data_IF_701455467053
#
_entry.id   IF_701455467053
#
_cell.length_a   1.000
_cell.length_b   1.000
_cell.length_c   1.000
_cell.angle_alpha   90.00
_cell.angle_beta   90.00
_cell.angle_gamma   90.00
#
_symmetry.space_group_name_H-M   'P 1'
#
loop_
_entity.id
_entity.type
_entity.pdbx_description
1 polymer ?
#
# COMPACT_ATOMS: atom_id res chain seq x y z
N UNK A 1 -15.71 -31.62 34.22
CA UNK A 1 -14.72 -30.73 34.08
C UNK A 1 -14.74 -29.89 32.96
N UNK A 2 -14.84 -30.84 31.41
CA UNK A 2 -14.53 -30.42 30.33
C UNK A 2 -15.49 -29.78 29.65
N UNK A 3 -16.97 -29.18 30.15
CA UNK A 3 -18.09 -27.91 29.66
C UNK A 3 -17.54 -27.18 30.35
N UNK A 4 -16.56 -26.72 31.32
CA UNK A 4 -16.88 -25.42 32.11
C UNK A 4 -15.28 -24.83 31.40
N UNK A 5 -14.45 -25.22 31.16
CA UNK A 5 -13.54 -24.68 30.15
C UNK A 5 -13.81 -24.58 28.81
N UNK A 6 -14.23 -25.12 27.76
CA UNK A 6 -15.40 -24.25 26.47
C UNK A 6 -15.95 -23.37 26.90
N UNK A 7 -16.65 -23.08 28.07
CA UNK A 7 -17.64 -22.01 27.97
C UNK A 7 -16.62 -20.42 28.85
N UNK A 8 -15.91 -20.82 29.07
CA UNK A 8 -14.55 -19.92 29.55
C UNK A 8 -13.54 -19.44 28.12
N UNK A 9 -13.77 -20.29 26.95
CA UNK A 9 -12.81 -19.78 25.88
C UNK A 9 -13.89 -19.02 24.93
N UNK A 10 -15.13 -19.25 24.80
CA UNK A 10 -15.87 -18.97 24.28
C UNK A 10 -16.01 -17.62 24.68
N UNK A 11 -16.06 -17.22 25.99
CA UNK A 11 -16.18 -16.03 26.76
C UNK A 11 -15.14 -14.86 26.22
N UNK A 12 -13.80 -15.54 26.41
CA UNK A 12 -12.72 -15.07 26.41
C UNK A 12 -12.63 -14.60 24.28
N UNK A 13 -13.06 -15.10 23.51
CA UNK A 13 -13.08 -14.95 22.42
C UNK A 13 -14.61 -14.20 22.12
N UNK A 14 -15.06 -14.13 22.97
CA UNK A 14 -16.18 -13.22 22.63
C UNK A 14 -15.65 -11.69 22.75
N UNK A 15 -14.74 -11.42 23.82
CA UNK A 15 -14.73 -10.51 24.67
C UNK A 15 -13.59 -9.84 23.45
N UNK A 16 -12.69 -10.57 23.07
CA UNK A 16 -11.89 -10.24 21.92
C UNK A 16 -12.14 -9.56 20.96
N UNK A 17 -13.34 -10.18 20.42
CA UNK A 17 -14.12 -9.93 18.86
C UNK A 17 -15.30 -8.41 19.30
N UNK A 18 -15.50 -7.86 21.26
CA UNK A 18 -15.83 -6.80 21.09
C UNK A 18 -15.54 -5.89 20.96
N UNK A 19 -13.78 -5.86 21.76
CA UNK A 19 -12.69 -4.65 21.91
C UNK A 19 -12.57 -4.80 20.39
N UNK A 20 -12.26 -5.41 19.46
CA UNK A 20 -11.57 -5.38 18.21
C UNK A 20 -12.74 -4.55 17.20
N UNK A 21 -14.42 -5.01 17.75
CA UNK A 21 -15.24 -3.80 16.96
C UNK A 21 -15.38 -2.56 17.48
N UNK A 22 -14.35 -2.29 18.97
CA UNK A 22 -14.77 -1.14 19.42
C UNK A 22 -13.50 -0.18 19.12
N UNK A 23 -12.54 -0.67 18.89
CA UNK A 23 -10.95 0.10 18.27
C UNK A 23 -11.70 0.30 16.88
N UNK A 24 -12.07 -0.55 15.99
CA UNK A 24 -12.85 -0.30 14.38
C UNK A 24 -13.30 0.62 14.76
N UNK A 25 -14.59 0.96 15.45
CA UNK A 25 -15.54 1.73 15.32
C UNK A 25 -15.00 3.17 15.81
N UNK A 26 -14.04 3.34 16.43
CA UNK A 26 -13.45 4.51 17.45
C UNK A 26 -12.44 4.93 16.14
N UNK A 27 -11.91 3.89 15.19
CA UNK A 27 -10.85 4.32 14.62
C UNK A 27 -11.64 5.19 13.09
N UNK A 28 -12.72 4.46 12.85
CA UNK A 28 -13.96 4.83 11.67
C UNK A 28 -14.23 6.22 11.88
N UNK A 29 -15.01 6.34 13.16
CA UNK A 29 -15.36 7.36 13.88
C UNK A 29 -14.04 9.34 13.64
N UNK A 30 -12.96 8.50 14.18
CA UNK A 30 -11.78 9.65 14.13
C UNK A 30 -11.38 9.86 12.84
N UNK A 31 -11.59 8.99 11.76
CA UNK A 31 -11.07 8.82 10.02
C UNK A 31 -12.50 10.06 9.54
N UNK A 32 -13.61 9.27 9.91
CA UNK A 32 -14.81 10.26 9.17
C UNK A 32 -15.06 12.03 9.74
N UNK A 33 -14.32 11.84 10.91
CA UNK A 33 -14.31 13.18 11.39
C UNK A 33 -13.05 14.35 10.97
N UNK A 34 -12.28 13.50 10.90
CA UNK A 34 -10.69 14.15 10.02
C UNK A 34 -11.27 14.33 8.41
N UNK A 35 -12.13 13.94 8.15
CA UNK A 35 -12.29 13.84 6.35
C UNK A 35 -13.67 14.61 6.63
N UNK A 36 -14.49 15.54 7.50
CA UNK A 36 -15.53 16.66 7.61
C UNK A 36 -14.31 17.82 8.02
N UNK A 37 -13.38 17.95 8.73
CA UNK A 37 -12.73 18.95 9.16
C UNK A 37 -12.60 19.66 7.26
N UNK A 38 -12.76 21.37 7.38
CA UNK A 38 -12.13 21.60 5.99
C UNK A 38 -10.59 21.70 5.96
N UNK A 39 -10.52 21.98 4.71
CA UNK A 39 -10.91 21.99 3.70
C UNK A 39 -11.36 20.57 3.33
N UNK A 40 -12.55 20.34 2.81
CA UNK A 40 -12.45 19.04 2.22
C UNK A 40 -12.03 17.53 1.48
N UNK A 41 -11.97 16.61 1.75
CA UNK A 41 -11.44 15.72 1.11
C UNK A 41 -11.62 16.09 -0.76
N UNK A 42 -12.10 16.61 -1.09
CA UNK A 42 -12.46 16.59 -2.25
C UNK A 42 -11.69 18.00 -3.22
N UNK A 43 -11.13 18.59 -2.17
CA UNK A 43 -10.63 20.17 -2.63
C UNK A 43 -9.33 20.49 -3.19
N UNK A 44 -8.62 18.65 -2.41
CA UNK A 44 -7.23 18.83 -3.43
C UNK A 44 -6.52 16.97 -3.09
N UNK A 45 -6.14 16.63 -4.35
CA UNK A 45 -5.25 15.37 -4.15
C UNK A 45 -4.46 15.26 -2.74
N UNK A 46 -3.85 16.11 -2.47
CA UNK A 46 -2.86 16.75 -1.50
C UNK A 46 -3.87 16.31 0.32
N UNK A 47 -4.90 17.23 -0.24
CA UNK A 47 -5.58 16.97 0.73
C UNK A 47 -6.50 15.30 1.18
N UNK A 48 -6.87 14.64 0.02
CA UNK A 48 -7.60 13.27 -0.01
C UNK A 48 -6.45 12.37 0.93
N UNK A 49 -5.59 12.73 0.63
CA UNK A 49 -3.93 12.11 0.82
C UNK A 49 -3.99 12.25 2.11
N UNK A 50 -3.57 13.45 2.65
CA UNK A 50 -3.02 13.60 4.01
C UNK A 50 -3.93 13.11 4.81
N UNK A 51 -5.90 13.33 4.65
CA UNK A 51 -6.66 13.29 5.64
C UNK A 51 -7.19 11.73 5.25
N UNK A 52 -7.45 11.17 4.75
CA UNK A 52 -7.68 9.57 4.32
C UNK A 52 -6.56 8.87 3.68
N UNK A 53 -6.10 8.66 3.22
CA UNK A 53 -4.95 7.70 2.31
C UNK A 53 -4.11 7.81 3.70
N UNK A 54 -2.90 8.66 3.33
CA UNK A 54 -1.88 8.19 4.16
C UNK A 54 -1.95 7.56 5.84
N UNK A 55 -2.96 8.14 6.67
CA UNK A 55 -3.56 7.75 7.83
C UNK A 55 -4.10 6.34 7.36
N UNK A 56 -4.74 6.02 6.50
CA UNK A 56 -5.24 4.80 6.65
C UNK A 56 -4.13 3.78 6.20
N UNK A 57 -3.06 4.35 5.66
CA UNK A 57 -2.10 2.94 5.14
C UNK A 57 -1.19 3.18 6.49
N UNK A 58 -1.19 4.22 6.97
CA UNK A 58 -0.60 3.85 8.91
C UNK A 58 -1.26 3.03 9.91
N UNK A 59 -2.69 2.85 10.02
CA UNK A 59 -3.08 2.17 10.98
C UNK A 59 -2.67 0.83 10.30
N UNK A 60 -2.95 0.56 8.68
CA UNK A 60 -2.61 -1.01 8.38
C UNK A 60 -1.52 -1.65 8.40
N UNK A 61 -0.77 -0.57 8.72
CA UNK A 61 1.07 -1.16 9.29
C UNK A 61 1.34 -1.65 10.16
N UNK A 62 0.74 -0.52 10.83
CA UNK A 62 0.69 -0.38 12.46
C UNK A 62 0.26 -1.66 13.18
N UNK A 63 -0.90 -1.98 12.50
CA UNK A 63 -1.71 -3.82 12.84
C UNK A 63 -0.87 -4.51 12.06
N UNK A 64 0.09 -4.42 11.14
CA UNK A 64 1.28 -5.61 10.70
C UNK A 64 2.23 -5.52 11.16
N UNK A 65 2.69 -4.62 12.27
CA UNK A 65 3.84 -4.86 13.35
C UNK A 65 4.52 -6.08 13.74
N UNK A 66 3.63 -7.06 14.20
CA UNK A 66 4.18 -8.48 14.17
C UNK A 66 4.97 -9.21 13.47
N UNK A 67 5.63 -8.65 12.21
CA UNK A 67 6.21 -9.23 11.10
C UNK A 67 7.68 -8.33 11.39
N UNK A 68 9.17 -9.53 11.26
CA UNK A 68 10.58 -10.06 11.44
C UNK A 68 10.64 -8.88 10.16
N UNK A 69 10.02 -7.76 9.56
CA UNK A 69 10.76 -6.69 8.39
C UNK A 69 9.92 -5.57 8.53
N UNK A 70 9.05 -5.61 9.49
CA UNK A 70 8.44 -4.19 9.66
C UNK A 70 8.29 -2.69 8.90
N UNK A 71 7.14 -3.30 7.53
CA UNK A 71 6.95 -2.31 6.68
C UNK A 71 6.81 -1.04 7.68
N UNK A 72 7.00 -0.18 6.31
CA UNK A 72 7.33 1.72 6.61
C UNK A 72 6.97 2.10 5.36
N UNK A 73 6.06 2.77 5.28
CA UNK A 73 5.15 3.65 4.47
C UNK A 73 6.17 5.23 4.33
N UNK A 74 6.36 5.47 3.25
CA UNK A 74 7.18 6.58 2.93
C UNK A 74 6.03 7.44 1.87
N UNK A 75 5.37 8.70 2.39
CA UNK A 75 4.44 9.48 1.80
C UNK A 75 5.31 10.59 0.54
N UNK A 76 4.27 11.03 -0.05
CA UNK A 76 4.83 12.17 -1.07
C UNK A 76 5.16 11.83 -2.20
N UNK A 77 6.00 12.68 -2.98
CA UNK A 77 6.84 12.35 -4.42
C UNK A 77 8.55 11.66 -4.28
N UNK A 78 8.44 10.49 -3.22
CA UNK A 78 8.80 9.52 -3.41
C UNK A 78 9.60 8.55 -4.04
N UNK A 79 10.88 8.73 -4.54
CA UNK A 79 11.95 8.75 -4.95
C UNK A 79 11.47 6.72 -5.48
N UNK A 80 11.16 6.26 -6.47
CA UNK A 80 10.99 4.52 -6.41
C UNK A 80 12.70 4.41 -6.74
N UNK A 81 12.97 3.63 -5.70
CA UNK A 81 14.67 3.06 -5.50
C UNK A 81 14.64 2.08 -6.69
N UNK A 82 13.81 1.41 -7.41
CA UNK A 82 13.92 0.05 -7.96
C UNK A 82 14.04 0.49 -9.64
N UNK A 83 12.64 1.73 -9.87
CA UNK A 83 13.57 2.30 -11.24
C UNK A 83 14.74 2.70 -11.14
N UNK A 84 15.43 3.80 -10.25
CA UNK A 84 16.57 4.04 -10.18
C UNK A 84 17.77 3.43 -10.37
N UNK A 85 17.58 2.34 -9.30
CA UNK A 85 18.44 0.82 -9.44
C UNK A 85 18.50 0.11 -11.07
N UNK A 86 17.68 0.72 -11.85
CA UNK A 86 17.49 -0.30 -13.14
C UNK A 86 17.93 0.08 -14.04
N UNK A 87 17.66 1.54 -14.01
CA UNK A 87 18.11 2.76 -14.64
C UNK A 87 19.50 3.35 -15.25
N UNK A 88 19.96 3.15 -13.77
CA UNK A 88 21.46 2.94 -13.34
C UNK A 88 22.54 1.45 -13.97
N UNK A 89 21.22 0.48 -13.61
CA UNK A 89 22.10 -0.39 -14.28
C UNK A 89 22.30 -0.90 -15.93
N UNK A 90 21.13 -0.06 -16.60
CA UNK A 90 21.73 0.67 -18.26
C UNK A 90 22.25 1.55 -18.40
N UNK A 91 22.69 1.93 -17.64
CA UNK A 91 23.41 3.49 -18.09
C UNK A 91 22.53 4.27 -18.35
N UNK A 92 21.43 4.57 -18.02
CA UNK A 92 20.57 5.41 -18.60
C UNK A 92 19.62 5.90 -17.38
N UNK A 93 19.91 6.11 -16.58
CA UNK A 93 19.66 7.04 -15.19
C UNK A 93 20.23 8.59 -15.50
N UNK A 94 19.45 9.64 -15.03
CA UNK A 94 19.12 10.83 -15.26
C UNK A 94 18.17 11.36 -14.54
N UNK A 95 18.68 12.56 -13.59
CA UNK A 95 17.59 13.13 -12.57
C UNK A 95 16.24 13.57 -13.18
N UNK A 96 16.42 13.48 -14.79
CA UNK A 96 14.85 13.99 -15.30
C UNK A 96 13.90 13.00 -15.40
N UNK A 97 14.68 11.64 -15.12
CA UNK A 97 13.25 10.14 -15.57
C UNK A 97 13.21 9.56 -14.08
N UNK A 98 13.42 10.19 -12.76
CA UNK A 98 12.99 9.97 -12.02
C UNK A 98 11.92 9.52 -11.83
N UNK A 99 11.53 8.17 -10.98
CA UNK A 99 9.98 7.83 -10.86
C UNK A 99 10.00 8.09 -9.68
N UNK A 100 8.90 9.28 -9.73
CA UNK A 100 7.97 9.93 -8.44
C UNK A 100 6.55 9.21 -7.92
N UNK A 101 6.43 8.43 -6.69
CA UNK A 101 5.49 8.16 -6.06
C UNK A 101 4.50 8.88 -5.34
N UNK A 102 3.38 8.67 -5.23
CA UNK A 102 2.83 9.29 -4.04
C UNK A 102 2.99 9.31 -2.83
N UNK A 103 3.32 7.36 -2.67
CA UNK A 103 4.19 6.85 -1.52
C UNK A 103 4.12 5.41 -2.03
N UNK A 104 5.36 5.33 -0.77
CA UNK A 104 5.84 3.36 -1.22
C UNK A 104 5.62 3.02 -0.05
N UNK A 105 5.32 1.50 0.29
CA UNK A 105 5.48 1.00 1.01
C UNK A 105 7.07 0.03 0.81
N UNK A 106 7.92 -0.01 2.09
CA UNK A 106 9.38 -0.67 2.35
C UNK A 106 9.08 -1.91 2.70
N UNK A 107 9.94 -3.22 3.09
CA UNK A 107 10.47 -3.64 3.73
C UNK A 107 11.51 -3.94 4.06
N UNK A 108 12.09 -4.09 5.06
CA UNK A 108 13.47 -4.55 5.55
C UNK A 108 14.56 -3.57 5.75
N UNK A 109 15.07 -4.35 4.19
CA UNK A 109 16.58 -3.36 3.18
C UNK A 109 15.34 -3.17 2.26
N UNK A 110 14.99 -1.90 2.57
CA UNK A 110 14.55 -1.11 1.00
C UNK A 110 13.79 -1.69 0.21
N UNK A 111 13.41 -3.11 0.54
CA UNK A 111 12.34 -3.61 -0.57
C UNK A 111 11.02 -3.57 -0.93
N UNK A 112 10.73 -2.45 -1.84
CA UNK A 112 9.61 -1.87 -2.37
C UNK A 112 8.61 -3.02 -2.92
N UNK A 113 7.24 -2.82 -2.32
CA UNK A 113 6.05 -3.88 -2.07
C UNK A 113 5.06 -3.11 -2.74
N UNK A 114 4.89 -1.91 -2.43
CA UNK A 114 3.24 -1.57 -2.06
C UNK A 114 3.92 -0.17 -2.86
N UNK A 115 3.32 0.68 -4.23
CA UNK A 115 3.00 1.64 -4.65
C UNK A 115 1.87 2.59 -4.50
N UNK A 116 2.21 3.59 -4.33
CA UNK A 116 0.55 4.54 -4.24
C UNK A 116 0.83 5.71 -5.33
N UNK A 117 -0.39 5.67 -6.25
CA UNK A 117 -0.44 6.75 -7.40
C UNK A 117 -1.98 7.11 -7.16
N UNK A 118 -2.41 8.43 -6.65
CA UNK A 118 -3.70 9.30 -6.35
C UNK A 118 -3.89 9.74 -7.87
N UNK A 119 -5.13 9.56 -8.27
CA UNK A 119 -5.61 10.06 -9.53
C UNK A 119 -6.32 11.30 -9.54
N UNK A 120 -6.35 11.58 -8.21
CA UNK A 120 -7.28 13.44 -7.95
C UNK A 120 -7.93 12.73 -6.73
N UNK A 121 -8.19 14.16 -6.77
CA UNK A 121 -9.40 14.41 -5.00
C UNK A 121 -10.06 13.63 -4.98
N UNK A 122 -10.81 13.16 -3.91
CA UNK A 122 -12.14 12.40 -3.61
C UNK A 122 -13.44 13.26 -4.36
N UNK A 123 -13.76 12.10 -5.48
CA UNK A 123 -15.24 12.35 -6.01
C UNK A 123 -15.07 13.31 -7.40
N UNK A 124 -13.71 13.41 -8.15
CA UNK A 124 -13.69 14.03 -9.24
C UNK A 124 -12.79 12.70 -9.71
N UNK A 125 -13.79 12.32 -11.00
CA UNK A 125 -12.94 11.66 -11.95
C UNK A 125 -11.53 12.70 -12.74
N UNK A 126 -10.40 11.99 -13.48
CA UNK A 126 -9.61 12.28 -14.13
C UNK A 126 -9.38 11.09 -14.84
N UNK A 127 -9.79 10.54 -16.30
CA UNK A 127 -9.83 9.44 -16.71
C UNK A 127 -8.70 9.77 -17.58
N UNK A 128 -7.65 10.65 -17.86
CA UNK A 128 -6.36 11.27 -18.72
C UNK A 128 -5.69 10.32 -17.43
N UNK A 129 -5.57 11.54 -16.12
CA UNK A 129 -4.36 10.95 -14.79
C UNK A 129 -4.70 9.13 -14.89
N UNK A 130 -6.08 8.62 -14.84
CA UNK A 130 -5.88 7.29 -14.43
C UNK A 130 -5.24 6.16 -15.03
N UNK A 131 -5.42 6.59 -16.34
CA UNK A 131 -5.03 6.02 -17.55
C UNK A 131 -3.38 6.05 -17.54
N UNK A 132 -2.57 7.52 -17.75
CA UNK A 132 -1.43 7.44 -17.64
C UNK A 132 -0.63 6.85 -15.91
N UNK A 133 -1.33 6.70 -14.46
CA UNK A 133 -0.69 6.09 -13.85
C UNK A 133 -0.96 4.82 -13.66
N UNK A 134 -1.97 4.51 -14.04
CA UNK A 134 -2.17 3.06 -14.75
C UNK A 134 -0.67 2.69 -14.99
N UNK A 135 -0.31 3.02 -16.50
CA UNK A 135 0.79 2.54 -17.47
C UNK A 135 2.08 3.20 -16.20
N UNK A 136 2.08 4.03 -15.77
CA UNK A 136 2.73 4.68 -14.90
C UNK A 136 3.16 3.86 -13.81
N UNK A 137 2.67 3.21 -13.08
CA UNK A 137 2.48 2.54 -12.01
C UNK A 137 3.12 1.20 -12.52
N UNK A 138 2.43 0.42 -13.33
CA UNK A 138 2.85 -0.90 -14.50
C UNK A 138 4.19 -1.21 -14.10
N UNK A 139 4.96 0.35 -14.75
CA UNK A 139 6.56 0.79 -15.05
C UNK A 139 7.09 0.16 -14.19
N UNK A 140 6.56 0.87 -12.37
CA UNK A 140 7.49 0.85 -11.60
C UNK A 140 7.06 -0.64 -10.98
N UNK A 141 5.80 -1.21 -10.59
CA UNK A 141 5.54 -2.71 -10.37
C UNK A 141 6.91 -3.52 -10.65
N UNK A 142 6.93 -3.40 -12.53
CA UNK A 142 8.20 -4.26 -13.12
C UNK A 142 10.01 -3.49 -12.87
N UNK A 143 9.85 -2.52 -12.51
CA UNK A 143 11.17 -2.23 -12.00
C UNK A 143 11.16 -2.67 -10.61
N UNK A 144 9.87 -2.77 -9.40
CA UNK A 144 10.25 -3.37 -8.14
C UNK A 144 10.36 -4.73 -8.44
N UNK A 145 9.83 -5.34 -9.45
CA UNK A 145 9.68 -6.96 -9.43
C UNK A 145 10.76 -7.28 -9.88
N UNK A 146 11.88 -6.83 -10.55
CA UNK A 146 13.14 -6.86 -11.41
C UNK A 146 14.50 -6.76 -10.48
N UNK A 147 13.79 -5.91 -9.53
CA UNK A 147 14.76 -5.05 -8.54
C UNK A 147 15.15 -6.80 -7.29
N UNK A 148 14.02 -6.75 -6.99
CA UNK A 148 13.87 -8.24 -6.17
C UNK A 148 14.30 -9.09 -6.59
N UNK A 149 14.07 -9.82 -7.96
CA UNK A 149 14.73 -11.06 -8.95
C UNK A 149 15.74 -10.93 -8.79
N UNK A 150 16.60 -9.70 -9.08
CA UNK A 150 17.80 -9.64 -8.93
C UNK A 150 18.73 -9.81 -7.71
N UNK A 151 17.89 -9.20 -6.03
CA UNK A 151 18.60 -9.33 -5.13
C UNK A 151 18.40 -10.61 -4.43
N UNK A 152 17.60 -11.70 -4.79
CA UNK A 152 17.51 -12.83 -4.40
C UNK A 152 17.46 -13.41 -5.44
N UNK A 153 18.62 -13.33 -6.10
CA UNK A 153 18.74 -14.32 -7.42
C UNK A 153 18.84 -16.23 -7.14
N UNK A 154 18.94 -16.04 -5.95
CA UNK A 154 19.49 -17.62 -5.84
C UNK A 154 17.57 -18.29 -5.10
N UNK A 155 17.33 -17.32 -4.70
CA UNK A 155 15.32 -17.61 -4.63
C UNK A 155 14.69 -18.96 -5.17
N UNK A 156 13.94 -19.82 -5.41
CA UNK A 156 13.36 -20.79 -5.67
C UNK A 156 12.00 -20.29 -6.45
N UNK A 157 12.36 -20.79 -7.30
CA UNK A 157 10.78 -20.64 -8.25
C UNK A 157 9.67 -20.92 -7.16
N UNK A 158 9.51 -21.59 -6.43
CA UNK A 158 8.32 -21.77 -5.46
C UNK A 158 7.96 -20.37 -4.36
N UNK A 159 9.53 -19.74 -4.39
CA UNK A 159 9.45 -18.32 -3.32
C UNK A 159 8.95 -17.40 -4.66
N UNK A 160 9.67 -17.51 -5.39
CA UNK A 160 9.01 -16.49 -6.67
C UNK A 160 7.54 -16.29 -6.65
N UNK A 161 7.08 -17.59 -6.81
CA UNK A 161 5.23 -17.45 -7.14
C UNK A 161 4.37 -17.10 -6.19
N UNK A 162 4.96 -16.80 -4.86
CA UNK A 162 3.79 -16.14 -3.61
C UNK A 162 4.33 -14.81 -3.55
N UNK A 163 5.31 -14.45 -4.29
CA UNK A 163 5.64 -12.85 -4.06
C UNK A 163 4.51 -12.03 -5.16
N UNK A 164 4.03 -10.80 -4.27
CA UNK A 164 3.00 -9.50 -4.70
C UNK A 164 3.39 -8.86 -4.65
N UNK A 165 3.33 -7.78 -5.61
CA UNK A 165 3.51 -6.30 -5.94
C UNK A 165 2.31 -5.79 -5.89
N UNK A 166 2.03 -4.73 -4.83
CA UNK A 166 1.12 -3.63 -4.74
C UNK A 166 0.87 -2.28 -5.08
N UNK A 167 0.05 -2.18 -5.78
CA UNK A 167 -0.34 -0.87 -6.67
C UNK A 167 -1.32 -0.31 -6.25
N UNK A 168 -1.75 0.62 -4.82
CA UNK A 168 -2.64 1.81 -4.84
C UNK A 168 -3.24 2.82 -5.25
N UNK A 169 -4.53 2.43 -5.56
CA UNK A 169 -4.86 3.70 -6.65
C UNK A 169 -6.04 4.53 -6.28
N UNK A 170 -5.87 5.31 -5.01
CA UNK A 170 -7.25 5.81 -4.71
C UNK A 170 -7.75 6.96 -5.61
N UNK A 171 -9.21 7.36 -5.79
CA UNK A 171 -8.83 8.00 -7.05
C UNK A 171 -11.03 8.24 -7.33
N UNK A 172 -11.45 9.04 -7.36
CA UNK A 172 -13.02 9.43 -7.29
C UNK A 172 -14.07 8.91 -5.97
N UNK A 173 -14.40 8.05 -6.14
CA UNK A 173 -15.24 7.42 -5.33
C UNK A 173 -14.79 5.74 -4.66
N UNK A 174 -13.54 5.37 -5.03
CA UNK A 174 -13.18 4.41 -5.51
C UNK A 174 -11.33 4.38 -4.91
N UNK A 175 -11.34 3.02 -4.11
CA UNK A 175 -9.80 2.88 -3.35
C UNK A 175 -9.62 1.33 -4.63
N UNK A 176 -8.91 1.80 -5.92
CA UNK A 176 -8.47 0.31 -6.27
C UNK A 176 -7.50 -0.45 -6.28
N UNK A 177 -7.33 -1.76 -5.69
CA UNK A 177 -6.09 -2.15 -5.38
C UNK A 177 -5.51 -3.02 -5.91
N UNK A 178 -4.50 -3.06 -7.04
CA UNK A 178 -3.97 -3.33 -7.91
C UNK A 178 -2.68 -4.38 -7.40
N UNK A 179 -2.81 -5.79 -8.09
CA UNK A 179 -1.67 -7.02 -7.49
C UNK A 179 -1.32 -7.57 -9.37
N UNK A 180 0.36 -7.66 -9.04
CA UNK A 180 1.16 -7.95 -9.71
C UNK A 180 1.53 -9.07 -9.11
N UNK A 181 1.24 -10.29 -9.45
CA UNK A 181 1.91 -11.36 -9.14
C UNK A 181 2.07 -12.69 -10.51
N UNK A 182 2.63 -13.81 -9.94
CA UNK A 182 3.31 -15.28 -11.03
C UNK A 182 1.48 -15.58 -11.30
N UNK A 183 0.94 -16.15 -12.42
CA UNK A 183 -0.22 -16.61 -13.05
C UNK A 183 0.58 -17.91 -13.46
N UNK A 184 -0.17 -18.88 -13.28
CA UNK A 184 0.86 -20.35 -14.02
C UNK A 184 0.31 -20.07 -15.91
N UNK A 185 -0.69 -19.37 -16.12
CA UNK A 185 -1.60 -19.08 -17.66
C UNK A 185 -1.82 -17.99 -17.76
N UNK A 186 -0.51 -16.83 -17.06
CA UNK A 186 -0.78 -15.24 -17.47
C UNK A 186 0.23 -15.15 -18.69
#
# INVERSE_FOLDING_TARGET
MEKCSKKRDNIAALQGKEAECAISRQLITIIANTCKKKPSISYSETVYNVKLIFPSLYAVLDWLEDHPTSPVFIPGEEELLSMSKQFTKIKKYSRRNIYKADGVVRLGDDVEVLLVETIGSFGLDNPGKLSFDNSKAMFGLLAMLKTIVNKYSCASMSSFKKLKLLFLQPGSDALRLWTLAYSKNG
#
